data_IF_829306328077
#
_entry.id   IF_829306328077
#
_cell.length_a   1.000
_cell.length_b   1.000
_cell.length_c   1.000
_cell.angle_alpha   90.00
_cell.angle_beta   90.00
_cell.angle_gamma   90.00
#
_symmetry.space_group_name_H-M   'P 1'
#
loop_
_entity.id
_entity.type
_entity.pdbx_description
1 polymer ?
#
# COMPACT_ATOMS: atom_id res chain seq x y z
N UNK A 1 -28.18 32.30 -24.95
CA UNK A 1 -26.64 32.85 -24.43
C UNK A 1 -25.96 31.99 -23.90
N UNK A 2 -25.01 32.48 -23.86
CA UNK A 2 -23.90 31.47 -23.25
C UNK A 2 -23.69 32.05 -21.48
N UNK A 3 -23.50 31.22 -20.66
CA UNK A 3 -23.02 32.14 -19.49
C UNK A 3 -21.62 30.66 -19.14
N UNK A 4 -20.40 30.83 -19.23
CA UNK A 4 -19.08 30.68 -18.67
C UNK A 4 -18.70 29.13 -18.35
N UNK A 5 -18.38 27.86 -18.71
CA UNK A 5 -17.76 27.04 -17.96
C UNK A 5 -16.54 27.25 -17.23
N UNK A 6 -17.08 27.11 -15.88
CA UNK A 6 -15.72 26.96 -14.66
C UNK A 6 -14.62 26.00 -15.21
N UNK A 7 -13.71 25.93 -15.71
CA UNK A 7 -13.05 24.24 -14.99
C UNK A 7 -12.80 24.07 -14.00
N UNK A 8 -12.76 22.96 -13.51
CA UNK A 8 -12.15 21.84 -12.42
C UNK A 8 -11.69 20.82 -13.01
N UNK A 9 -10.23 21.80 -12.88
CA UNK A 9 -9.13 20.26 -13.15
C UNK A 9 -9.20 19.29 -11.70
N UNK A 10 -9.87 18.29 -12.08
CA UNK A 10 -9.15 16.62 -11.44
C UNK A 10 -8.49 15.65 -12.31
N UNK A 11 -7.31 15.61 -11.40
CA UNK A 11 -6.64 14.55 -12.28
C UNK A 11 -6.76 13.52 -11.53
N UNK A 12 -7.62 12.66 -12.85
CA UNK A 12 -7.01 11.63 -13.17
C UNK A 12 -7.81 10.96 -14.48
N UNK A 13 -7.07 10.72 -15.59
CA UNK A 13 -7.32 10.39 -16.71
C UNK A 13 -8.29 9.26 -16.82
N UNK A 14 -9.92 9.47 -16.69
CA UNK A 14 -10.74 8.03 -16.80
C UNK A 14 -11.31 8.74 -17.82
N UNK A 15 -11.00 8.09 -18.65
CA UNK A 15 -11.90 7.90 -20.52
C UNK A 15 -12.99 7.11 -19.99
N UNK A 16 -14.25 7.64 -20.03
CA UNK A 16 -15.71 6.66 -19.84
C UNK A 16 -15.22 5.03 -20.53
N UNK A 17 -15.23 4.09 -19.60
CA UNK A 17 -15.00 2.73 -20.66
C UNK A 17 -16.78 3.10 -21.30
N UNK A 18 -16.24 3.00 -22.63
CA UNK A 18 -17.71 2.68 -23.49
C UNK A 18 -18.60 1.21 -23.41
N UNK A 19 -19.29 0.79 -23.66
CA UNK A 19 -20.74 -0.15 -23.22
C UNK A 19 -19.10 -0.86 -23.82
N UNK A 20 -19.22 -2.41 -23.65
CA UNK A 20 -18.00 -3.25 -23.68
C UNK A 20 -16.75 -3.97 -23.54
N UNK A 21 -16.32 -2.52 -22.77
CA UNK A 21 -15.00 -3.33 -22.05
C UNK A 21 -15.03 -3.51 -21.05
N UNK A 22 -14.72 -5.22 -20.54
CA UNK A 22 -14.42 -5.39 -19.07
C UNK A 22 -12.86 -4.42 -18.37
N UNK A 23 -13.44 -4.02 -17.24
CA UNK A 23 -12.58 -3.38 -16.73
C UNK A 23 -11.12 -3.99 -16.45
N UNK A 24 -9.73 -3.36 -16.76
CA UNK A 24 -9.20 -3.85 -16.56
C UNK A 24 -8.78 -4.51 -15.33
N UNK A 25 -8.61 -5.96 -15.06
CA UNK A 25 -7.94 -6.22 -13.47
C UNK A 25 -6.61 -5.32 -12.60
N UNK A 26 -6.36 -4.46 -12.12
CA UNK A 26 -5.27 -4.05 -11.71
C UNK A 26 -4.42 -4.56 -11.05
N UNK A 27 -3.81 -5.68 -11.17
CA UNK A 27 -2.47 -6.16 -10.96
C UNK A 27 -1.76 -5.16 -9.78
N UNK A 28 -1.25 -6.13 -8.83
CA UNK A 28 -0.23 -5.65 -7.64
C UNK A 28 0.86 -5.15 -8.04
N UNK A 29 1.87 -4.73 -8.15
CA UNK A 29 2.78 -4.62 -8.09
C UNK A 29 4.03 -4.59 -7.39
N UNK A 30 3.66 -4.93 -5.84
CA UNK A 30 4.35 -5.43 -4.38
C UNK A 30 4.29 -6.86 -3.90
N UNK A 31 5.36 -7.42 -3.67
CA UNK A 31 5.07 -8.44 -2.69
C UNK A 31 4.37 -8.38 -1.73
N UNK A 32 3.87 -9.50 -1.55
CA UNK A 32 2.47 -9.69 -0.62
C UNK A 32 0.95 -8.92 -0.54
N UNK A 33 0.84 -8.05 -1.60
CA UNK A 33 0.18 -7.14 -1.74
C UNK A 33 -0.78 -7.78 -2.82
N UNK A 34 -2.16 -7.93 -3.11
CA UNK A 34 -3.02 -7.62 -3.79
C UNK A 34 -4.44 -7.19 -3.16
N UNK A 35 -4.98 -6.94 -4.76
CA UNK A 35 -6.65 -6.42 -4.84
C UNK A 35 -7.96 -6.81 -4.10
N UNK A 36 -8.36 -6.10 -3.06
CA UNK A 36 -9.73 -6.70 -2.67
C UNK A 36 -10.43 -5.46 -2.66
N UNK A 37 -11.20 -5.89 -3.21
CA UNK A 37 -12.66 -5.24 -4.29
C UNK A 37 -12.12 -3.27 -4.68
N UNK A 38 -12.42 -2.58 -3.84
CA UNK A 38 -11.80 -1.24 -4.03
C UNK A 38 -10.59 -1.25 -3.47
N UNK A 39 -10.03 -1.59 -2.45
CA UNK A 39 -8.87 -1.61 -1.31
C UNK A 39 -7.66 -2.55 -2.20
N UNK A 40 -6.70 -2.29 -1.16
CA UNK A 40 -5.41 -3.07 -1.38
C UNK A 40 -5.20 -4.03 0.23
N UNK A 41 -5.09 -5.13 -0.09
CA UNK A 41 -4.98 -6.27 1.13
C UNK A 41 -3.39 -6.53 1.18
N UNK A 42 -3.03 -6.57 2.54
CA UNK A 42 -1.35 -6.98 2.48
C UNK A 42 -1.48 -8.68 3.60
N UNK A 43 -0.56 -9.41 2.78
CA UNK A 43 -0.67 -10.63 4.02
C UNK A 43 0.63 -11.08 3.55
N UNK A 44 1.72 -11.57 4.88
CA UNK A 44 2.86 -12.71 4.85
C UNK A 44 2.21 -14.22 5.06
N UNK A 45 2.92 -15.07 4.68
CA UNK A 45 3.46 -16.21 4.88
C UNK A 45 4.16 -16.28 5.48
N UNK A 46 3.62 -17.17 7.25
CA UNK A 46 4.82 -17.49 7.71
C UNK A 46 4.88 -19.48 7.98
N UNK A 47 5.65 -19.96 7.68
CA UNK A 47 6.01 -21.23 7.45
C UNK A 47 4.82 -21.37 6.33
N UNK A 48 3.30 -22.31 6.64
CA UNK A 48 2.38 -22.39 5.69
C UNK A 48 1.13 -21.68 6.02
N UNK A 49 0.71 -20.42 7.18
CA UNK A 49 0.29 -19.77 7.69
C UNK A 49 0.07 -18.20 7.08
N UNK A 50 -1.20 -18.32 6.18
CA UNK A 50 -1.50 -17.13 5.90
C UNK A 50 -1.80 -16.24 6.85
N UNK A 51 -0.48 -14.96 6.93
CA UNK A 51 -1.32 -13.99 7.96
C UNK A 51 -1.51 -12.68 7.50
N UNK A 52 -3.41 -12.18 8.12
CA UNK A 52 -3.90 -10.87 6.93
C UNK A 52 -3.28 -9.77 7.48
N UNK A 53 -2.39 -8.84 7.21
CA UNK A 53 -1.57 -7.40 7.79
C UNK A 53 -2.80 -6.68 7.86
N UNK A 54 -3.99 -6.18 6.99
CA UNK A 54 -4.81 -5.57 6.89
C UNK A 54 -5.14 -4.93 5.28
N UNK A 55 -5.96 -3.86 5.39
CA UNK A 55 -6.87 -3.67 4.33
C UNK A 55 -6.72 -1.81 4.15
N UNK A 56 -6.00 -1.51 2.56
CA UNK A 56 -5.51 0.03 2.66
C UNK A 56 -5.69 0.57 1.28
N UNK A 57 -6.03 1.46 1.41
CA UNK A 57 -6.76 2.64 0.00
C UNK A 57 -5.58 2.43 -1.29
N UNK A 58 -4.10 2.30 -0.83
CA UNK A 58 -2.98 2.35 -2.07
C UNK A 58 -2.08 1.23 -1.57
N UNK A 59 -1.49 0.78 -2.89
CA UNK A 59 -0.82 -0.55 -2.98
C UNK A 59 0.55 -0.36 -2.07
N UNK A 60 1.00 1.17 -1.91
CA UNK A 60 2.21 1.35 -1.56
C UNK A 60 1.85 1.39 0.00
N UNK A 61 0.74 1.65 0.62
CA UNK A 61 0.89 1.35 2.06
C UNK A 61 0.50 -0.19 2.38
N UNK A 62 -0.19 -0.82 1.89
CA UNK A 62 -0.29 -2.36 1.80
C UNK A 62 1.52 -2.79 1.84
N UNK A 63 2.16 -2.32 0.78
CA UNK A 63 3.43 -2.66 0.52
C UNK A 63 4.54 -2.74 1.74
N UNK A 64 4.31 -1.08 2.51
CA UNK A 64 5.28 -1.00 3.93
C UNK A 64 4.51 -1.11 4.73
N UNK A 65 3.33 -1.72 5.21
CA UNK A 65 2.85 -2.61 5.83
C UNK A 65 3.57 -4.30 5.77
N UNK A 66 3.80 -4.81 4.70
CA UNK A 66 3.98 -6.12 4.16
C UNK A 66 5.79 -5.64 4.56
N UNK A 67 6.48 -4.42 4.24
CA UNK A 67 7.56 -4.49 4.56
C UNK A 67 7.83 -4.60 6.02
N UNK A 68 7.32 -3.66 6.92
CA UNK A 68 7.48 -3.80 8.70
C UNK A 68 7.60 -5.19 9.16
N UNK A 69 6.40 -5.44 8.53
CA UNK A 69 6.27 -7.02 9.34
C UNK A 69 7.43 -8.29 9.16
N UNK A 70 7.73 -8.07 7.50
CA UNK A 70 9.10 -8.80 7.25
C UNK A 70 10.13 -8.55 7.62
N UNK A 71 10.39 -7.18 8.16
CA UNK A 71 11.63 -7.06 8.72
C UNK A 71 11.17 -7.57 10.07
N UNK A 72 10.15 -7.39 10.91
CA UNK A 72 9.91 -7.60 12.14
C UNK A 72 10.05 -9.51 12.82
N UNK A 73 9.58 -10.09 11.71
CA UNK A 73 9.59 -11.67 11.51
C UNK A 73 11.08 -12.37 11.21
N UNK A 74 11.46 -11.53 9.73
CA UNK A 74 13.19 -12.06 9.36
C UNK A 74 13.93 -11.47 9.66
N UNK A 75 14.15 -10.13 10.00
CA UNK A 75 15.46 -9.33 10.43
C UNK A 75 16.28 -9.22 8.70
N UNK A 76 17.40 -9.21 9.05
CA UNK A 76 18.27 -9.08 7.77
C UNK A 76 17.87 -9.88 6.53
N UNK A 77 16.93 -10.71 6.66
CA UNK A 77 17.52 -11.88 6.07
C UNK A 77 15.44 -11.37 4.83
N UNK A 78 15.22 -10.46 5.77
CA UNK A 78 13.62 -10.11 5.03
C UNK A 78 13.69 -9.41 3.84
N UNK A 79 12.92 -10.25 2.50
CA UNK A 79 12.66 -9.58 1.55
C UNK A 79 11.23 -8.73 1.24
N UNK A 80 11.77 -7.15 1.22
CA UNK A 80 10.86 -5.99 1.31
C UNK A 80 11.01 -5.30 -0.08
N UNK A 81 9.87 -4.66 -0.60
CA UNK A 81 9.23 -3.66 -1.50
C UNK A 81 10.22 -2.75 -1.55
N UNK A 82 10.48 -1.97 -0.50
CA UNK A 82 11.58 -0.61 -0.31
C UNK A 82 12.71 -1.30 0.33
N UNK A 83 13.51 -0.16 0.19
CA UNK A 83 15.02 -0.10 0.50
C UNK A 83 14.72 1.02 2.39
N UNK A 84 14.95 0.04 3.19
CA UNK A 84 14.94 1.12 4.34
C UNK A 84 16.54 1.09 5.30
N UNK A 85 17.04 2.58 5.48
CA UNK A 85 17.74 2.67 6.45
C UNK A 85 17.77 1.82 7.81
N UNK A 86 18.81 1.54 9.26
CA UNK A 86 18.33 0.91 10.08
C UNK A 86 18.17 2.20 11.06
N UNK A 87 18.47 4.00 10.85
CA UNK A 87 17.32 4.39 11.72
C UNK A 87 16.23 4.79 11.39
N UNK A 88 15.35 4.10 9.77
CA UNK A 88 13.87 4.76 9.60
C UNK A 88 12.95 3.06 10.20
N UNK A 89 14.37 1.89 10.21
CA UNK A 89 13.43 0.74 10.82
C UNK A 89 13.36 1.04 12.47
N UNK A 90 14.52 1.58 12.95
CA UNK A 90 14.44 1.47 14.01
C UNK A 90 13.27 3.02 14.52
N UNK A 91 12.54 3.89 13.65
CA UNK A 91 11.70 4.62 14.03
C UNK A 91 10.32 4.01 13.60
N UNK A 92 10.54 2.82 12.89
CA UNK A 92 9.00 1.87 12.23
C UNK A 92 8.76 1.30 13.76
N UNK A 93 9.82 0.30 14.54
CA UNK A 93 9.53 0.17 15.72
C UNK A 93 9.44 0.34 16.77
N UNK A 94 10.05 1.85 17.24
CA UNK A 94 9.58 2.90 18.16
C UNK A 94 8.01 3.19 17.60
N UNK A 95 7.76 3.84 16.79
CA UNK A 95 6.65 4.26 16.51
C UNK A 95 5.02 3.12 16.95
N UNK A 96 5.67 1.73 16.08
CA UNK A 96 4.78 0.79 16.47
C UNK A 96 4.34 0.29 18.15
N UNK A 97 5.53 0.38 18.96
CA UNK A 97 5.20 0.43 20.65
C UNK A 97 4.57 1.55 21.15
N UNK A 98 4.95 2.79 20.19
CA UNK A 98 4.38 4.16 21.14
C UNK A 98 2.84 3.68 20.63
N UNK A 99 2.37 3.57 19.70
CA UNK A 99 0.99 3.48 19.57
C UNK A 99 0.31 2.06 19.47
N UNK A 100 0.23 1.67 20.88
CA UNK A 100 -0.31 0.11 21.30
C UNK A 100 -0.24 -0.50 19.93
N UNK A 101 0.64 -0.85 19.35
CA UNK A 101 0.90 -2.09 18.33
C UNK A 101 0.19 -1.92 17.24
N UNK A 102 -0.43 -0.11 16.81
CA UNK A 102 -0.57 0.22 15.49
C UNK A 102 0.38 0.96 14.75
N UNK A 103 0.89 0.02 14.05
CA UNK A 103 1.78 0.92 12.59
C UNK A 103 1.18 1.66 12.10
N UNK A 104 1.40 2.86 11.60
CA UNK A 104 1.09 4.00 10.77
C UNK A 104 2.17 3.84 9.13
N UNK A 105 1.51 3.25 7.78
CA UNK A 105 2.34 3.11 6.74
C UNK A 105 2.30 4.33 6.00
N UNK A 106 1.58 6.10 6.93
CA UNK A 106 1.66 6.97 6.01
C UNK A 106 2.59 7.82 6.09
N UNK A 107 3.31 7.61 7.18
CA UNK A 107 4.88 8.31 7.45
C UNK A 107 6.01 7.52 6.53
N UNK A 108 5.35 6.62 5.71
CA UNK A 108 6.99 5.92 5.36
C UNK A 108 6.72 5.84 3.64
N UNK A 109 5.91 6.40 3.52
CA UNK A 109 5.44 6.35 1.76
C UNK A 109 6.54 7.10 1.00
N UNK A 110 7.09 6.96 -0.09
CA UNK A 110 7.62 7.28 -0.66
C UNK A 110 7.15 8.72 -1.42
N UNK A 111 7.09 9.92 -0.97
CA UNK A 111 7.25 10.52 -2.01
C UNK A 111 7.05 10.58 -3.71
N UNK A 112 5.86 10.11 -4.29
CA UNK A 112 6.69 10.28 -5.95
C UNK A 112 6.86 11.41 -6.60
#
# INVERSE_FOLDING_TARGET
>A
MSKLSKKILTSTNKVPLSEGQIPVKQRARYIGVSKNGKNWQSLIVIDTNKVYLGTYKTQIEAAVMFDFHTILIKGEKAKVNNDYTAAQILDMIKNFKENDHEFNPHQYLKSN
#
